data_IF_254147791342
#
_entry.id   IF_254147791342
#
_cell.length_a   1.000
_cell.length_b   1.000
_cell.length_c   1.000
_cell.angle_alpha   90.00
_cell.angle_beta   90.00
_cell.angle_gamma   90.00
#
_symmetry.space_group_name_H-M   'P 1'
#
loop_
_entity.id
_entity.type
_entity.pdbx_description
1 polymer ?
#
# COMPACT_ATOMS: atom_id res chain seq x y z
N UNK A 1 -7.19 42.41 34.15
CA UNK A 1 -5.81 41.19 33.81
C UNK A 1 -5.58 40.25 34.63
N UNK A 2 -6.00 39.85 36.17
CA UNK A 2 -6.08 38.92 36.65
C UNK A 2 -6.78 37.21 36.09
N UNK A 3 -7.59 37.77 35.34
CA UNK A 3 -8.16 36.54 34.76
C UNK A 3 -8.07 36.29 33.47
N UNK A 4 -7.43 37.35 32.45
CA UNK A 4 -6.86 37.15 30.99
C UNK A 4 -5.93 36.17 31.02
N UNK A 5 -5.03 36.20 32.23
CA UNK A 5 -3.80 35.12 32.50
C UNK A 5 -4.40 33.73 32.18
N UNK A 6 -5.49 33.68 33.43
CA UNK A 6 -6.42 32.12 33.64
C UNK A 6 -6.75 31.80 32.18
N UNK A 7 -7.70 32.60 31.69
CA UNK A 7 -8.47 32.01 30.70
C UNK A 7 -7.14 31.61 29.40
N UNK A 8 -5.81 32.37 29.24
CA UNK A 8 -4.62 32.22 28.03
C UNK A 8 -4.49 31.07 28.37
N UNK A 9 -3.80 30.39 29.88
CA UNK A 9 -3.46 29.51 30.09
C UNK A 9 -4.52 28.24 29.99
N UNK A 10 -6.08 27.98 30.20
CA UNK A 10 -7.01 27.78 29.99
C UNK A 10 -7.49 27.10 28.68
N UNK A 11 -6.97 28.05 27.52
CA UNK A 11 -7.16 28.06 26.22
C UNK A 11 -6.02 27.43 25.81
N UNK A 12 -4.70 27.55 26.26
CA UNK A 12 -3.80 26.39 25.91
C UNK A 12 -3.91 24.80 25.83
N UNK A 13 -4.40 25.33 27.63
CA UNK A 13 -4.34 23.81 27.66
C UNK A 13 -5.47 22.67 26.84
N UNK A 14 -6.55 23.37 26.66
CA UNK A 14 -7.31 23.02 25.75
C UNK A 14 -6.96 22.69 24.25
N UNK A 15 -6.08 23.18 24.13
CA UNK A 15 -5.41 22.80 22.31
C UNK A 15 -4.48 22.06 22.45
N UNK A 16 -3.60 21.75 23.41
CA UNK A 16 -2.86 20.57 24.07
C UNK A 16 -3.58 19.82 24.26
N UNK A 17 -4.79 19.90 24.76
CA UNK A 17 -5.58 18.15 24.94
C UNK A 17 -6.33 17.64 23.99
N UNK A 18 -6.48 18.86 22.54
CA UNK A 18 -7.31 17.77 21.53
C UNK A 18 -6.19 16.66 20.68
N UNK A 19 -6.90 16.03 20.69
CA UNK A 19 -6.53 14.38 19.86
C UNK A 19 -6.20 15.01 18.49
N UNK A 20 -4.88 14.91 18.06
CA UNK A 20 -4.29 14.70 16.35
C UNK A 20 -4.87 13.82 15.98
N UNK A 21 -5.89 13.79 15.42
CA UNK A 21 -6.55 12.40 14.64
C UNK A 21 -6.06 12.26 12.90
N UNK A 22 -4.73 12.62 12.92
CA UNK A 22 -4.21 12.53 11.89
C UNK A 22 -3.74 11.25 11.48
N UNK A 23 -4.03 10.22 11.90
CA UNK A 23 -3.36 8.75 11.53
C UNK A 23 -4.75 8.06 10.87
N UNK A 24 -4.58 8.26 9.68
CA UNK A 24 -5.49 7.87 8.78
C UNK A 24 -3.96 6.61 7.90
N UNK A 25 -4.64 5.21 9.00
CA UNK A 25 -4.15 4.08 8.86
C UNK A 25 -5.61 2.66 9.58
N UNK A 26 -6.61 3.68 8.74
CA UNK A 26 -7.61 2.49 8.73
C UNK A 26 -7.28 1.23 8.43
N UNK A 27 -7.39 -0.18 9.85
CA UNK A 27 -6.63 -1.43 9.21
C UNK A 27 -7.16 -1.68 8.13
N UNK A 28 -7.89 -1.59 7.36
CA UNK A 28 -8.86 -2.44 6.05
C UNK A 28 -7.29 -1.90 5.36
N UNK A 29 -6.47 -0.99 5.25
CA UNK A 29 -5.16 -0.02 4.13
C UNK A 29 -4.10 -1.11 4.51
N UNK A 30 -4.10 -1.29 6.21
CA UNK A 30 -2.75 -1.93 6.72
C UNK A 30 -2.24 -3.07 6.09
N UNK A 31 -0.81 -3.01 5.88
CA UNK A 31 0.20 -4.34 5.48
C UNK A 31 -0.50 -5.47 6.77
N UNK A 32 -0.34 -5.41 7.71
CA UNK A 32 -1.21 -5.84 8.51
C UNK A 32 -2.10 -6.94 8.50
N UNK A 33 -3.36 -6.16 7.59
CA UNK A 33 -4.77 -6.74 7.28
C UNK A 33 -4.08 -8.02 6.67
N UNK A 34 -4.46 -9.20 6.93
CA UNK A 34 -4.77 -10.22 6.42
C UNK A 34 -4.81 -10.45 4.93
N UNK A 35 -5.85 -9.68 4.22
CA UNK A 35 -6.14 -9.17 3.14
C UNK A 35 -4.98 -8.85 2.34
N UNK A 36 -4.50 -7.91 2.83
CA UNK A 36 -3.18 -7.09 2.26
C UNK A 36 -1.79 -7.70 2.29
N UNK A 37 -1.87 -8.33 3.58
CA UNK A 37 -0.46 -9.08 3.77
C UNK A 37 0.19 -9.86 2.67
N UNK A 38 1.88 -9.74 2.58
CA UNK A 38 2.32 -10.48 1.94
C UNK A 38 2.41 -11.83 1.92
N UNK A 39 2.44 -12.08 2.94
CA UNK A 39 1.85 -13.68 3.60
C UNK A 39 0.79 -14.24 3.71
N UNK A 40 -0.12 -13.25 3.15
CA UNK A 40 -1.49 -14.39 2.57
C UNK A 40 -0.79 -15.16 1.52
N UNK A 41 -1.45 -16.48 0.96
CA UNK A 41 -1.03 -17.16 -0.24
C UNK A 41 -1.57 -16.27 -1.29
N UNK A 42 -2.81 -15.36 -1.80
CA UNK A 42 -2.79 -14.49 -2.57
C UNK A 42 -1.91 -13.43 -3.10
N UNK A 43 -1.42 -12.76 -2.08
CA UNK A 43 -0.40 -12.15 -2.38
C UNK A 43 0.91 -12.14 -2.32
N UNK A 44 1.34 -13.86 -1.50
CA UNK A 44 2.58 -14.01 -2.01
C UNK A 44 3.39 -14.37 -2.64
N UNK A 45 4.68 -13.52 -2.89
CA UNK A 45 5.76 -14.47 -3.88
C UNK A 45 5.64 -15.37 -4.83
N UNK A 46 5.53 -16.21 -3.37
CA UNK A 46 5.70 -17.91 -4.11
C UNK A 46 4.43 -18.47 -4.28
N UNK A 47 3.20 -17.35 -4.88
CA UNK A 47 2.32 -17.89 -5.46
C UNK A 47 2.38 -18.24 -6.98
N UNK A 48 1.76 -19.04 -7.66
CA UNK A 48 2.66 -19.02 -9.17
C UNK A 48 1.95 -18.12 -10.12
N UNK A 49 0.80 -17.36 -9.52
CA UNK A 49 -0.16 -16.34 -10.40
C UNK A 49 1.04 -14.84 -10.39
N UNK A 50 1.77 -14.64 -9.11
CA UNK A 50 2.15 -13.97 -8.39
C UNK A 50 3.99 -14.10 -9.41
N UNK A 51 4.57 -14.95 -9.58
CA UNK A 51 5.64 -15.60 -10.25
C UNK A 51 6.52 -14.51 -11.38
N UNK A 52 7.11 -14.47 -11.52
CA UNK A 52 7.95 -13.54 -12.85
C UNK A 52 8.23 -14.38 -14.00
N UNK A 53 7.99 -15.74 -13.61
CA UNK A 53 7.81 -16.67 -14.72
C UNK A 53 6.66 -16.87 -15.34
N UNK A 54 5.60 -16.27 -14.65
CA UNK A 54 3.99 -16.56 -14.89
C UNK A 54 4.18 -15.69 -16.86
N UNK A 55 3.90 -16.05 -17.91
CA UNK A 55 3.51 -15.77 -18.96
C UNK A 55 2.82 -14.42 -19.05
N UNK A 56 2.16 -14.11 -18.25
CA UNK A 56 1.29 -13.13 -18.16
C UNK A 56 2.12 -12.06 -17.16
N UNK A 57 2.95 -12.24 -16.67
CA UNK A 57 3.68 -11.40 -15.62
C UNK A 57 5.54 -11.33 -16.23
N UNK A 58 6.49 -11.62 -17.27
CA UNK A 58 7.39 -11.95 -17.32
C UNK A 58 7.81 -11.23 -18.26
N UNK A 59 9.36 -10.20 -17.98
CA UNK A 59 9.33 -9.12 -18.61
C UNK A 59 10.11 -9.58 -20.30
N UNK A 60 10.21 -11.02 -20.17
CA UNK A 60 10.75 -11.55 -21.61
C UNK A 60 9.13 -11.71 -22.50
N UNK A 61 8.00 -11.64 -22.16
CA UNK A 61 6.84 -11.80 -23.01
C UNK A 61 6.22 -10.40 -23.53
N UNK A 62 6.60 -10.21 -24.55
CA UNK A 62 6.29 -8.65 -25.29
C UNK A 62 4.77 -8.33 -25.37
N UNK A 63 3.60 -9.51 -25.06
CA UNK A 63 2.64 -9.52 -24.84
C UNK A 63 1.72 -9.13 -23.52
N UNK A 64 2.74 -9.29 -22.45
CA UNK A 64 2.27 -8.80 -20.86
C UNK A 64 1.47 -7.47 -21.03
N UNK A 65 0.17 -7.69 -20.12
CA UNK A 65 -0.33 -6.26 -20.59
C UNK A 65 0.14 -5.80 -18.79
N UNK A 66 0.41 -6.39 -18.00
CA UNK A 66 0.89 -5.62 -16.72
C UNK A 66 2.50 -5.14 -15.65
N UNK A 67 2.95 -4.80 -17.05
CA UNK A 67 4.19 -4.20 -16.68
C UNK A 67 4.14 -2.66 -16.17
N UNK A 68 4.85 -2.40 -15.33
CA UNK A 68 5.02 -1.01 -14.34
C UNK A 68 6.08 -0.44 -15.05
N UNK A 69 6.26 0.66 -15.78
CA UNK A 69 7.50 1.38 -16.84
C UNK A 69 8.16 2.74 -16.21
N UNK A 70 8.85 3.18 -16.16
CA UNK A 70 9.31 4.37 -15.86
C UNK A 70 8.71 5.21 -17.39
N UNK A 71 9.21 6.45 -16.81
CA UNK A 71 8.80 7.85 -17.77
C UNK A 71 9.52 7.98 -18.94
N UNK A 72 10.82 6.64 -19.26
CA UNK A 72 11.62 6.31 -20.19
C UNK A 72 10.97 5.08 -20.87
N UNK A 73 10.56 4.05 -20.30
CA UNK A 73 9.48 2.81 -20.92
C UNK A 73 10.33 1.82 -20.58
N UNK A 74 11.35 1.99 -19.73
CA UNK A 74 11.98 1.01 -18.71
C UNK A 74 10.87 0.00 -17.44
N UNK A 75 11.18 -1.42 -18.15
CA UNK A 75 10.06 -2.23 -16.91
C UNK A 75 10.77 -2.10 -15.92
N UNK A 76 10.29 -1.33 -14.41
CA UNK A 76 10.55 -1.34 -13.26
C UNK A 76 9.86 -2.88 -12.44
N UNK A 77 8.36 -3.07 -12.27
CA UNK A 77 8.32 -4.07 -12.19
C UNK A 77 6.36 -4.60 -13.32
N UNK A 78 5.88 -5.49 -12.47
CA UNK A 78 4.30 -5.73 -12.59
C UNK A 78 3.87 -6.02 -11.54
N UNK A 79 2.67 -5.94 -11.92
CA UNK A 79 1.12 -5.83 -11.09
C UNK A 79 0.35 -7.29 -11.01
N UNK A 80 -0.20 -7.66 -9.93
CA UNK A 80 -1.03 -8.50 -10.30
C UNK A 80 -1.93 -8.79 -9.15
N UNK A 81 -3.61 -8.76 -10.04
CA UNK A 81 -4.80 -8.89 -9.03
C UNK A 81 -4.90 -9.79 -8.26
N UNK A 82 -5.02 -9.67 -6.81
CA UNK A 82 -5.35 -10.86 -6.14
C UNK A 82 -6.81 -11.09 -6.60
N UNK A 83 -7.45 -12.51 -6.62
CA UNK A 83 -9.70 -12.50 -6.09
C UNK A 83 -10.00 -11.57 -5.41
N UNK A 84 -9.58 -11.29 -3.98
CA UNK A 84 -9.88 -10.24 -3.11
C UNK A 84 -9.80 -9.12 -3.77
N UNK A 85 -9.30 -8.34 -4.64
CA UNK A 85 -9.66 -7.14 -5.42
C UNK A 85 -7.59 -6.51 -4.70
N UNK A 86 -7.04 -7.09 -4.19
CA UNK A 86 -5.52 -6.34 -3.85
C UNK A 86 -4.94 -6.43 -5.25
N UNK A 87 -4.21 -5.42 -5.13
CA UNK A 87 -3.34 -5.17 -6.25
C UNK A 87 -2.02 -4.98 -6.04
N UNK A 88 -1.25 -6.53 -6.62
CA UNK A 88 0.04 -6.73 -6.03
C UNK A 88 1.33 -6.16 -6.59
N UNK A 89 2.18 -4.98 -6.51
CA UNK A 89 3.35 -5.10 -7.48
C UNK A 89 4.42 -6.02 -6.89
N UNK A 90 5.17 -6.33 -7.91
CA UNK A 90 6.34 -7.39 -7.75
C UNK A 90 7.38 -6.65 -8.92
N UNK A 91 8.67 -6.36 -8.42
CA UNK A 91 9.56 -6.42 -9.07
C UNK A 91 10.05 -7.21 -10.27
N UNK A 92 10.79 -7.40 -11.04
CA UNK A 92 11.38 -8.41 -11.88
C UNK A 92 11.78 -9.29 -11.17
N UNK A 93 12.17 -9.60 -10.40
CA UNK A 93 12.42 -10.75 -9.67
C UNK A 93 11.69 -11.37 -9.13
N UNK A 94 10.35 -10.94 -8.85
CA UNK A 94 9.32 -11.71 -8.16
C UNK A 94 8.66 -11.21 -6.72
N UNK A 95 9.97 -9.97 -6.02
CA UNK A 95 10.13 -9.68 -5.24
C UNK A 95 8.60 -8.64 -4.78
N UNK A 96 7.65 -8.91 -4.32
CA UNK A 96 6.54 -7.69 -3.37
C UNK A 96 7.11 -6.45 -2.77
N UNK A 97 7.28 -5.58 -3.71
CA UNK A 97 7.53 -4.08 -3.39
C UNK A 97 6.69 -3.46 -3.16
N UNK A 98 5.43 -3.99 -3.82
CA UNK A 98 4.46 -2.89 -3.15
C UNK A 98 2.90 -3.04 -3.27
N UNK A 99 1.73 -2.74 -2.75
CA UNK A 99 0.33 -3.19 -3.33
C UNK A 99 -0.62 -2.08 -3.01
N UNK A 100 -1.81 -2.06 -3.67
CA UNK A 100 -3.23 -1.45 -3.50
C UNK A 100 -4.03 -2.06 -2.56
N UNK A 101 -4.84 -1.64 -1.50
CA UNK A 101 -5.82 -2.56 -1.19
C UNK A 101 -6.92 -2.54 -2.37
N UNK A 102 -7.93 -3.49 -1.52
CA UNK A 102 -9.12 -3.55 -2.17
C UNK A 102 -9.77 -2.38 -2.30
N UNK A 103 -10.34 -2.51 -3.54
CA UNK A 103 -11.79 -0.82 -3.50
C UNK A 103 -12.83 -1.84 -2.75
N UNK A 104 -13.41 -0.64 -1.95
CA UNK A 104 -14.71 -0.93 -1.50
C UNK A 104 -15.78 -0.85 -2.47
#
# INVERSE_FOLDING_TARGET
MKYLLTIFLLAQAALYAQKSFAQVTNLDNSPYNMQNSQYNMENSPYNMRNSPYNMDNSAYNASAKNGVYDNTGNRLAYEVQAPTGVTNYFDNSGNRIGYTPAKR
#
